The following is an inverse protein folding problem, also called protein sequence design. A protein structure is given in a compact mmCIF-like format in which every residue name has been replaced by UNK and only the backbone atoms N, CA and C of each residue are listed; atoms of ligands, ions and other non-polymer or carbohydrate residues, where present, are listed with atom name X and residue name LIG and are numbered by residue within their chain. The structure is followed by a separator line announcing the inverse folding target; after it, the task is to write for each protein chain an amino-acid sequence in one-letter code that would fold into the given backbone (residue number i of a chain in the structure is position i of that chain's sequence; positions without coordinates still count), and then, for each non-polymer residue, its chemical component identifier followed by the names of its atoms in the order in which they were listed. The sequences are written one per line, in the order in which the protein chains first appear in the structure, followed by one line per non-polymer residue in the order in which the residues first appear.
data_IF_089401370665
#
_entry.id   IF_089401370665
#
_cell.length_a   1.000
_cell.length_b   1.000
_cell.length_c   1.000
_cell.angle_alpha   90.00
_cell.angle_beta   90.00
_cell.angle_gamma   90.00
#
_symmetry.space_group_name_H-M   'P 1'
#
loop_
_entity.id
_entity.type
_entity.pdbx_description
1 polymer ?
#
# COMPACT_ATOMS: atom_id res chain seq x y z
N UNK A 1 19.95 -11.09 -34.15
CA UNK A 1 20.07 -10.94 -33.21
C UNK A 1 19.07 -10.08 -32.12
N UNK A 2 18.06 -10.47 -31.46
CA UNK A 2 17.11 -10.22 -30.98
C UNK A 2 17.17 -9.27 -29.72
N UNK A 3 17.40 -8.06 -29.64
CA UNK A 3 17.27 -7.66 -28.24
C UNK A 3 15.96 -6.66 -28.14
N UNK A 4 14.99 -7.23 -28.11
CA UNK A 4 13.92 -6.84 -27.73
C UNK A 4 13.71 -6.69 -25.68
N UNK A 5 12.94 -5.95 -25.16
CA UNK A 5 12.56 -5.83 -23.80
C UNK A 5 13.19 -5.90 -22.67
N UNK A 6 14.22 -5.03 -22.43
CA UNK A 6 14.27 -4.70 -20.59
C UNK A 6 14.41 -3.33 -20.10
N UNK A 7 13.74 -2.80 -21.42
CA UNK A 7 13.95 -0.96 -20.36
C UNK A 7 12.33 -0.51 -19.71
N UNK A 8 11.87 -1.01 -19.54
CA UNK A 8 10.36 -1.11 -18.80
C UNK A 8 10.51 -1.56 -16.98
N UNK A 9 11.76 -1.19 -16.74
CA UNK A 9 11.92 -1.12 -15.40
C UNK A 9 12.35 0.32 -14.97
N UNK A 10 11.23 0.84 -15.70
CA UNK A 10 10.47 2.68 -14.88
C UNK A 10 10.54 2.47 -13.39
N UNK A 11 11.90 2.80 -13.08
CA UNK A 11 11.85 3.04 -11.18
C UNK A 11 11.34 4.76 -11.60
N UNK A 12 10.14 5.16 -11.49
CA UNK A 12 9.89 6.24 -11.33
C UNK A 12 10.72 6.67 -9.64
N UNK A 13 11.56 7.08 -9.45
CA UNK A 13 11.64 7.33 -8.64
C UNK A 13 11.35 8.66 -7.65
N UNK A 14 10.01 8.55 -7.31
CA UNK A 14 9.24 9.09 -6.93
C UNK A 14 9.60 8.52 -5.40
N UNK A 15 10.29 9.46 -4.57
CA UNK A 15 9.92 8.67 -3.17
C UNK A 15 8.10 8.93 -2.84
N UNK A 16 7.97 7.41 -2.79
CA UNK A 16 6.84 7.21 -2.08
C UNK A 16 6.41 7.48 -0.59
N UNK A 17 5.79 8.16 -0.60
CA UNK A 17 5.40 8.05 0.73
C UNK A 17 5.03 7.21 1.72
N UNK A 18 5.42 7.14 3.02
CA UNK A 18 4.64 5.85 4.16
C UNK A 18 3.28 5.83 3.96
N UNK A 19 2.51 6.96 3.63
CA UNK A 19 0.85 6.66 3.14
C UNK A 19 0.56 6.36 1.53
N UNK A 20 1.26 6.11 1.25
CA UNK A 20 0.77 6.28 -0.25
C UNK A 20 1.31 4.33 -0.44
N UNK A 21 2.19 4.41 0.30
CA UNK A 21 2.75 2.37 0.39
C UNK A 21 1.72 1.88 1.07
N UNK A 22 1.39 2.47 2.15
CA UNK A 22 0.71 1.47 3.29
C UNK A 22 -0.77 1.77 2.38
N UNK A 23 -1.13 2.45 1.69
CA UNK A 23 -2.69 2.38 0.71
C UNK A 23 -2.18 1.33 -0.41
N UNK A 24 -0.71 1.35 -1.27
CA UNK A 24 -0.87 0.24 -2.14
C UNK A 24 -0.94 -0.96 -1.53
N UNK A 25 -0.38 -1.45 -0.26
CA UNK A 25 -0.22 -2.44 0.37
C UNK A 25 -1.78 -3.25 0.75
N UNK A 26 -2.76 -2.18 0.73
CA UNK A 26 -3.95 -2.37 1.03
C UNK A 26 -4.86 -2.94 -0.12
N UNK A 27 -4.31 -2.22 -0.97
CA UNK A 27 -4.67 -2.10 -2.57
C UNK A 27 -4.59 -3.53 -3.08
N UNK A 28 -3.03 -4.12 -2.97
CA UNK A 28 -3.54 -5.05 -3.40
C UNK A 28 -3.27 -6.43 -2.60
N UNK A 29 -4.35 -6.02 -1.25
CA UNK A 29 -4.90 -7.09 -0.75
C UNK A 29 -4.18 -7.51 0.54
N UNK A 30 -3.22 -6.99 0.98
CA UNK A 30 -2.58 -7.16 2.05
C UNK A 30 -3.65 -6.90 3.84
N UNK A 31 -3.67 -7.32 4.73
CA UNK A 31 -4.48 -7.81 5.24
C UNK A 31 -4.38 -6.70 6.55
N UNK A 32 -5.27 -5.61 6.55
CA UNK A 32 -5.12 -4.53 8.12
C UNK A 32 -4.82 -4.50 9.35
N UNK A 33 -5.65 -6.22 9.54
CA UNK A 33 -4.65 -6.42 11.10
C UNK A 33 -3.38 -7.24 10.67
N UNK A 34 -2.91 -7.42 9.51
CA UNK A 34 -1.52 -8.34 9.99
C UNK A 34 -0.63 -7.34 10.48
N UNK A 35 0.29 -8.30 11.63
CA UNK A 35 1.28 -7.81 12.01
C UNK A 35 2.29 -6.95 11.50
N UNK A 36 2.46 -7.31 10.28
CA UNK A 36 3.13 -6.33 9.49
C UNK A 36 2.82 -4.59 9.12
N UNK A 37 1.40 -4.92 8.62
CA UNK A 37 1.06 -3.86 8.68
C UNK A 37 0.56 -2.98 9.95
N UNK A 38 0.50 -3.46 10.29
CA UNK A 38 0.25 -2.64 12.24
C UNK A 38 1.44 -1.76 12.78
N UNK A 39 2.87 -3.19 12.42
CA UNK A 39 3.97 -2.18 13.03
C UNK A 39 4.49 -1.43 11.94
N UNK A 40 4.21 -1.47 10.58
CA UNK A 40 4.55 0.02 9.37
C UNK A 40 3.65 0.60 9.82
N UNK A 41 2.65 0.88 10.38
CA UNK A 41 1.52 2.09 10.55
C UNK A 41 2.20 2.31 11.91
N UNK A 42 2.36 1.78 13.00
CA UNK A 42 3.08 2.35 14.16
C UNK A 42 4.29 2.99 13.88
N UNK A 43 5.14 2.35 12.81
CA UNK A 43 6.46 3.31 12.76
C UNK A 43 6.59 4.66 12.22
N UNK A 44 5.24 4.83 11.50
CA UNK A 44 4.99 5.99 10.66
C UNK A 44 4.15 6.86 10.99
N UNK A 45 2.72 6.56 12.50
CA UNK A 45 1.71 7.01 12.74
C UNK A 45 1.17 7.59 11.68
N UNK A 46 0.43 6.28 11.06
CA UNK A 46 -0.46 6.06 10.02
C UNK A 46 -1.81 5.21 10.20
N UNK A 47 -1.80 5.73 11.92
CA UNK A 47 -3.27 4.94 12.56
C UNK A 47 -4.83 5.54 11.92
N UNK A 48 -4.53 6.64 11.63
CA UNK A 48 -5.62 6.86 11.31
C UNK A 48 -5.93 7.06 9.29
N UNK A 49 -4.90 7.09 8.95
CA UNK A 49 -4.66 6.50 7.31
C UNK A 49 -5.31 4.99 6.98
N UNK A 50 -5.03 3.69 7.87
CA UNK A 50 -5.75 2.52 8.31
C UNK A 50 -6.90 2.54 8.62
N UNK A 51 -7.48 3.05 9.65
CA UNK A 51 -8.69 3.13 10.16
C UNK A 51 -9.54 3.40 8.65
N UNK A 52 -9.41 4.99 8.43
CA UNK A 52 -10.44 5.24 7.19
C UNK A 52 -10.20 4.69 5.61
N UNK A 53 -9.12 3.79 5.80
CA UNK A 53 -9.18 2.56 4.77
C UNK A 53 -10.63 1.52 5.02
N UNK A 54 -9.93 1.13 6.33
CA UNK A 54 -10.97 -0.03 6.67
C UNK A 54 -12.19 0.32 6.85
N UNK A 55 -12.64 1.54 7.42
CA UNK A 55 -14.11 2.42 6.72
C UNK A 55 -14.62 2.51 5.94
N UNK A 56 -14.10 2.62 5.03
CA UNK A 56 -14.39 2.84 3.18
C UNK A 56 -14.58 1.87 2.79
N UNK A 57 -13.96 0.42 2.80
CA UNK A 57 -13.25 -0.52 2.35
C UNK A 57 -14.26 -1.96 2.93
N UNK A 58 -15.23 -1.49 4.17
CA UNK A 58 -16.05 -2.71 4.93
C UNK A 58 -17.13 -2.26 3.72
N UNK A 59 -17.64 -3.45 3.49
CA UNK A 59 -18.86 -3.41 2.50
C UNK A 59 -20.59 -3.16 3.37
N UNK A 60 -20.97 -2.03 2.85
CA UNK A 60 -22.15 -1.57 3.26
C UNK A 60 -23.26 -2.78 3.64
N UNK A 61 -23.26 -4.04 4.54
CA UNK A 61 -23.85 -4.59 4.40
C UNK A 61 -25.42 -3.72 4.94
N UNK A 62 -26.33 -2.87 4.41
CA UNK A 62 -27.77 -2.94 3.89
C UNK A 62 -28.73 -4.16 4.32
#
# INVERSE_FOLDING_TARGET
MSDQNDSELGRSKSSVSPREHLIHLLTIGWDPKSPLIRKYVALNDLGRVLSDWVEKTKPITK
#
